data_IF_983995054571
#
_entry.id   IF_983995054571
#
_cell.length_a   1.000
_cell.length_b   1.000
_cell.length_c   1.000
_cell.angle_alpha   90.00
_cell.angle_beta   90.00
_cell.angle_gamma   90.00
#
_symmetry.space_group_name_H-M   'P 1'
#
loop_
_entity.id
_entity.type
_entity.pdbx_description
1 polymer ?
#
# COMPACT_ATOMS: atom_id res chain seq x y z
N UNK A 1 -24.23 -58.14 21.53
CA UNK A 1 -24.23 -59.40 21.96
C UNK A 1 -25.67 -59.40 23.26
N UNK A 2 -26.77 -59.44 22.47
CA UNK A 2 -28.22 -59.12 22.93
C UNK A 2 -29.23 -60.31 22.75
N UNK A 3 -29.20 -60.91 23.59
CA UNK A 3 -29.91 -62.28 23.50
C UNK A 3 -30.90 -61.56 23.81
N UNK A 4 -31.95 -61.79 22.94
CA UNK A 4 -33.50 -62.41 23.14
C UNK A 4 -34.50 -62.58 24.05
N UNK A 5 -34.72 -61.36 24.73
CA UNK A 5 -36.14 -61.47 25.91
C UNK A 5 -37.60 -62.13 25.17
N UNK A 6 -37.18 -61.92 24.21
CA UNK A 6 -38.92 -62.56 23.47
C UNK A 6 -39.29 -64.40 23.61
N UNK A 7 -38.59 -65.12 23.62
CA UNK A 7 -38.51 -66.39 23.75
C UNK A 7 -38.75 -66.96 24.88
N UNK A 8 -39.21 -65.93 26.09
CA UNK A 8 -39.45 -67.12 27.70
C UNK A 8 -41.08 -66.71 27.39
N UNK A 9 -41.33 -65.64 26.74
CA UNK A 9 -42.92 -65.73 27.20
C UNK A 9 -44.37 -66.96 26.59
N UNK A 10 -43.65 -67.52 25.65
CA UNK A 10 -44.55 -68.52 24.83
C UNK A 10 -44.77 -69.89 25.45
N UNK A 11 -43.85 -70.12 25.75
CA UNK A 11 -43.36 -71.22 26.52
C UNK A 11 -44.70 -71.84 27.57
N UNK A 12 -45.15 -71.03 28.41
CA UNK A 12 -45.84 -70.81 29.93
C UNK A 12 -47.62 -70.54 29.20
N UNK A 13 -48.10 -70.54 28.04
CA UNK A 13 -49.31 -70.40 27.84
C UNK A 13 -49.89 -72.12 27.50
N UNK A 14 -49.23 -73.24 27.34
CA UNK A 14 -49.73 -74.45 26.71
C UNK A 14 -49.51 -75.70 27.98
N UNK A 15 -49.41 -75.19 29.12
CA UNK A 15 -49.69 -75.90 30.30
C UNK A 15 -50.97 -76.09 31.33
N UNK A 16 -52.33 -75.16 30.32
CA UNK A 16 -53.31 -75.34 31.31
C UNK A 16 -54.54 -75.72 30.68
N UNK A 17 -54.76 -76.97 29.31
CA UNK A 17 -55.23 -77.64 28.65
C UNK A 17 -56.04 -78.65 29.51
N UNK A 18 -56.26 -78.90 30.45
CA UNK A 18 -56.52 -79.96 31.40
C UNK A 18 -57.64 -79.93 32.48
N UNK A 19 -58.91 -79.23 32.23
CA UNK A 19 -59.95 -78.90 33.11
C UNK A 19 -61.32 -78.26 31.74
N UNK A 20 -61.85 -79.57 31.53
CA UNK A 20 -63.09 -79.59 30.51
C UNK A 20 -63.98 -78.74 31.42
N UNK A 21 -63.93 -77.17 31.71
CA UNK A 21 -65.74 -76.16 31.80
C UNK A 21 -65.96 -76.13 30.57
N UNK A 22 -67.18 -76.43 30.38
CA UNK A 22 -67.93 -76.09 29.14
C UNK A 22 -67.88 -74.18 29.42
N UNK A 23 -67.41 -73.68 29.13
CA UNK A 23 -67.65 -72.08 29.19
C UNK A 23 -68.62 -71.92 28.59
N UNK A 24 -69.67 -71.45 28.38
CA UNK A 24 -70.64 -70.83 27.76
C UNK A 24 -70.12 -69.33 26.89
N UNK A 25 -70.41 -69.51 25.46
CA UNK A 25 -69.96 -68.71 24.46
C UNK A 25 -69.81 -67.08 25.11
N UNK A 26 -71.32 -67.08 25.90
CA UNK A 26 -71.71 -65.80 26.76
C UNK A 26 -70.48 -65.57 27.80
N UNK A 27 -69.94 -66.47 28.45
CA UNK A 27 -69.19 -66.30 29.36
C UNK A 27 -67.72 -65.96 28.87
N UNK A 28 -67.56 -66.64 27.91
CA UNK A 28 -66.16 -66.02 27.16
C UNK A 28 -66.47 -64.84 27.06
N UNK A 29 -67.05 -64.57 25.92
CA UNK A 29 -67.22 -63.04 25.24
C UNK A 29 -67.49 -61.95 26.21
N UNK A 30 -67.93 -62.13 27.47
CA UNK A 30 -68.14 -61.34 28.56
C UNK A 30 -66.57 -61.42 29.14
N UNK A 31 -65.78 -62.10 29.54
CA UNK A 31 -64.19 -61.76 29.75
C UNK A 31 -63.19 -61.77 28.94
N UNK A 32 -63.32 -61.67 28.03
CA UNK A 32 -62.82 -61.33 26.56
C UNK A 32 -63.06 -60.00 25.95
N UNK A 33 -63.92 -59.37 25.77
CA UNK A 33 -65.03 -58.21 25.62
C UNK A 33 -64.33 -57.20 25.77
N UNK A 34 -63.35 -56.93 27.41
CA UNK A 34 -62.81 -56.08 27.94
C UNK A 34 -61.45 -56.14 27.63
N UNK A 35 -60.87 -57.52 27.42
CA UNK A 35 -59.44 -57.32 27.21
C UNK A 35 -59.08 -57.12 25.33
N UNK A 36 -60.41 -57.30 24.93
CA UNK A 36 -60.16 -56.97 23.54
C UNK A 36 -60.30 -55.45 23.15
N UNK A 37 -61.07 -54.84 23.98
CA UNK A 37 -61.14 -53.37 24.06
C UNK A 37 -60.04 -52.48 24.46
N UNK A 38 -59.85 -53.15 25.96
CA UNK A 38 -57.98 -52.56 26.27
C UNK A 38 -57.49 -52.61 25.08
N UNK A 39 -57.02 -53.56 24.20
CA UNK A 39 -56.13 -54.10 23.53
C UNK A 39 -56.27 -53.36 22.07
N UNK A 40 -57.48 -52.54 22.01
CA UNK A 40 -57.99 -51.47 20.91
C UNK A 40 -57.19 -50.25 21.15
N UNK A 41 -57.27 -50.29 22.58
CA UNK A 41 -57.33 -48.61 23.18
C UNK A 41 -55.13 -48.38 22.72
N UNK A 42 -55.12 -50.13 23.39
CA UNK A 42 -53.45 -49.83 23.31
C UNK A 42 -53.10 -49.69 21.93
N UNK A 43 -53.81 -50.00 21.05
CA UNK A 43 -53.26 -50.26 19.56
C UNK A 43 -53.51 -48.36 19.02
N UNK A 44 -54.69 -47.97 19.68
CA UNK A 44 -54.89 -46.52 19.13
C UNK A 44 -54.13 -45.56 19.76
N UNK A 45 -53.18 -45.98 20.94
CA UNK A 45 -52.54 -45.34 21.75
C UNK A 45 -51.07 -45.85 21.15
N UNK A 46 -50.26 -46.77 20.76
CA UNK A 46 -49.18 -46.94 20.02
C UNK A 46 -49.30 -46.12 18.73
N UNK A 47 -50.35 -46.14 18.01
CA UNK A 47 -50.38 -45.60 16.64
C UNK A 47 -50.55 -44.13 16.71
N UNK A 48 -51.06 -43.57 17.70
CA UNK A 48 -50.62 -42.12 18.55
C UNK A 48 -49.46 -41.91 18.77
N UNK A 49 -49.17 -42.27 19.68
CA UNK A 49 -47.11 -42.48 19.60
C UNK A 49 -46.63 -42.32 18.98
N UNK A 50 -46.26 -43.54 17.51
CA UNK A 50 -46.20 -42.97 16.50
C UNK A 50 -45.64 -42.35 15.72
N UNK A 51 -47.10 -41.80 15.50
CA UNK A 51 -47.43 -40.57 15.27
C UNK A 51 -46.42 -39.11 15.31
N UNK A 52 -46.98 -39.17 16.83
CA UNK A 52 -46.18 -38.40 17.77
C UNK A 52 -44.55 -38.11 17.59
N UNK A 53 -43.96 -39.23 17.88
CA UNK A 53 -42.98 -39.58 17.43
C UNK A 53 -42.21 -38.88 16.10
N UNK A 54 -43.09 -39.57 15.19
CA UNK A 54 -42.19 -38.97 13.72
C UNK A 54 -42.23 -37.34 13.30
N UNK A 55 -43.34 -36.95 14.01
CA UNK A 55 -43.60 -35.41 14.03
C UNK A 55 -42.66 -34.61 14.54
N UNK A 56 -41.57 -35.08 15.73
CA UNK A 56 -40.75 -34.76 17.11
C UNK A 56 -39.61 -34.77 16.00
N UNK A 57 -39.30 -35.96 15.31
CA UNK A 57 -38.32 -36.39 14.42
C UNK A 57 -37.73 -35.11 13.35
N UNK A 58 -39.12 -35.40 12.53
CA UNK A 58 -39.27 -34.19 11.27
C UNK A 58 -38.93 -32.76 12.02
N UNK A 59 -39.40 -32.33 12.98
CA UNK A 59 -39.17 -31.05 13.80
C UNK A 59 -37.89 -31.29 14.11
N UNK A 60 -37.29 -32.01 14.82
CA UNK A 60 -35.50 -31.69 14.98
C UNK A 60 -35.01 -32.26 13.91
N UNK A 61 -35.55 -32.85 13.07
CA UNK A 61 -34.15 -32.63 11.91
C UNK A 61 -34.24 -31.22 11.29
N UNK A 62 -35.70 -30.71 11.19
CA UNK A 62 -35.76 -29.09 10.37
C UNK A 62 -34.99 -28.53 10.66
N UNK A 63 -34.96 -28.21 12.50
CA UNK A 63 -34.41 -27.24 13.61
C UNK A 63 -32.61 -27.58 13.36
N UNK A 64 -32.48 -28.77 12.85
CA UNK A 64 -31.30 -29.28 13.29
C UNK A 64 -30.50 -28.55 11.90
N UNK A 65 -30.82 -28.99 10.58
CA UNK A 65 -31.10 -28.15 9.62
C UNK A 65 -30.89 -26.74 9.13
N UNK A 66 -32.01 -26.24 9.62
CA UNK A 66 -31.81 -24.70 10.42
C UNK A 66 -30.59 -24.46 10.74
N UNK A 67 -30.18 -24.88 11.68
CA UNK A 67 -29.14 -24.79 12.79
C UNK A 67 -27.63 -24.63 11.85
N UNK A 68 -27.95 -25.79 11.08
CA UNK A 68 -26.54 -25.97 10.16
C UNK A 68 -26.05 -25.42 9.21
N UNK A 69 -27.40 -24.72 8.70
CA UNK A 69 -27.32 -23.58 7.41
C UNK A 69 -26.82 -22.04 7.82
N UNK A 70 -27.57 -22.04 9.82
CA UNK A 70 -27.24 -20.79 10.05
C UNK A 70 -25.81 -20.55 10.29
N UNK A 71 -25.21 -21.82 10.96
CA UNK A 71 -23.78 -21.59 11.36
C UNK A 71 -22.74 -21.69 10.16
N UNK A 72 -22.74 -22.62 8.90
CA UNK A 72 -22.63 -22.34 7.65
C UNK A 72 -22.49 -21.16 7.20
N UNK A 73 -23.29 -20.01 7.43
CA UNK A 73 -23.95 -18.99 6.72
C UNK A 73 -22.54 -17.72 7.79
N UNK A 74 -22.76 -18.18 8.61
CA UNK A 74 -21.95 -17.45 10.27
C UNK A 74 -20.26 -17.69 10.01
N UNK A 75 -19.92 -18.55 9.24
CA UNK A 75 -18.86 -19.44 8.89
C UNK A 75 -18.03 -18.42 8.18
N UNK A 76 -19.01 -18.87 7.14
CA UNK A 76 -18.32 -17.85 5.37
C UNK A 76 -18.71 -16.40 6.00
N UNK A 77 -19.35 -15.69 6.74
CA UNK A 77 -19.18 -14.31 6.99
C UNK A 77 -18.09 -14.30 8.09
N UNK A 78 -17.65 -14.90 8.95
CA UNK A 78 -16.59 -14.86 9.33
C UNK A 78 -15.46 -15.09 8.66
N UNK A 79 -15.21 -16.14 7.42
CA UNK A 79 -13.81 -16.31 6.75
C UNK A 79 -14.10 -14.43 5.82
N UNK A 80 -14.97 -13.94 5.32
CA UNK A 80 -14.99 -12.85 4.69
C UNK A 80 -14.70 -11.71 5.47
N UNK A 81 -15.17 -11.71 7.03
CA UNK A 81 -14.51 -10.39 7.87
C UNK A 81 -13.06 -10.64 7.99
N UNK A 82 -12.54 -11.99 8.35
CA UNK A 82 -11.12 -12.20 8.56
C UNK A 82 -10.20 -11.98 6.72
N UNK A 83 -10.83 -12.08 5.78
CA UNK A 83 -10.40 -11.73 4.91
C UNK A 83 -10.15 -10.34 4.46
N UNK A 84 -11.50 -9.48 4.29
CA UNK A 84 -11.42 -8.00 5.06
C UNK A 84 -10.46 -7.48 5.78
N UNK A 85 -10.34 -7.68 7.07
CA UNK A 85 -9.38 -7.11 7.90
C UNK A 85 -8.14 -7.52 7.53
N UNK A 86 -7.58 -8.56 6.82
CA UNK A 86 -6.67 -8.49 6.53
C UNK A 86 -6.24 -7.47 5.25
N UNK A 87 -7.16 -7.30 4.22
CA UNK A 87 -6.39 -6.54 3.24
C UNK A 87 -6.48 -4.90 3.46
N UNK A 88 -7.71 -4.63 4.61
CA UNK A 88 -7.35 -3.54 5.54
C UNK A 88 -5.49 -3.38 6.05
N UNK A 89 -5.69 -4.52 6.79
CA UNK A 89 -4.39 -3.89 7.64
C UNK A 89 -3.01 -4.37 6.31
N UNK A 90 -2.90 -4.84 5.31
CA UNK A 90 -2.37 -4.29 4.17
C UNK A 90 -2.01 -2.72 3.54
N UNK A 91 -3.46 -2.24 3.67
CA UNK A 91 -3.46 -1.23 3.21
C UNK A 91 -3.27 -0.17 3.85
N UNK A 92 -3.52 -0.32 5.35
CA UNK A 92 -2.59 0.81 6.61
C UNK A 92 -1.62 0.80 6.41
N UNK A 93 -0.53 -0.69 6.27
CA UNK A 93 0.88 -0.95 6.32
C UNK A 93 1.28 -0.22 5.33
N UNK A 94 0.52 -0.14 3.89
CA UNK A 94 1.25 0.27 2.43
C UNK A 94 1.22 2.27 2.61
N UNK A 95 -0.40 2.59 3.45
CA UNK A 95 -0.13 3.72 3.71
C UNK A 95 0.86 4.53 4.59
N UNK A 96 1.59 3.65 6.03
CA UNK A 96 2.53 3.85 6.52
C UNK A 96 3.19 4.17 6.08
N UNK A 97 4.05 3.75 5.07
CA UNK A 97 5.28 2.96 4.25
C UNK A 97 4.83 4.38 3.37
N UNK A 98 4.29 5.04 2.56
CA UNK A 98 3.98 5.97 2.04
C UNK A 98 4.08 7.22 3.01
N UNK A 99 3.45 7.43 3.78
CA UNK A 99 3.48 8.36 5.05
C UNK A 99 5.12 8.55 5.07
N UNK A 100 5.82 7.76 5.87
CA UNK A 100 7.06 7.44 5.85
C UNK A 100 8.11 8.18 4.83
N UNK A 101 7.88 7.33 3.86
CA UNK A 101 8.79 8.02 2.58
C UNK A 101 8.41 9.58 2.28
N UNK A 102 7.02 10.15 1.85
CA UNK A 102 6.91 10.93 2.35
C UNK A 102 7.46 12.26 3.42
N UNK A 103 7.48 11.76 4.72
CA UNK A 103 8.18 12.56 5.83
C UNK A 103 9.42 12.86 5.52
N UNK A 104 10.53 11.12 5.03
CA UNK A 104 11.68 11.23 4.58
C UNK A 104 11.86 12.72 3.29
N UNK A 105 10.87 12.68 2.68
CA UNK A 105 11.23 13.71 1.03
C UNK A 105 10.97 14.87 1.74
N UNK A 106 9.60 15.36 2.50
CA UNK A 106 9.75 16.57 3.55
C UNK A 106 11.15 16.79 4.09
N UNK A 107 11.57 16.07 4.85
CA UNK A 107 12.82 16.15 5.55
C UNK A 107 13.91 16.79 5.07
N UNK A 108 13.78 15.97 3.31
CA UNK A 108 15.00 16.73 2.55
C UNK A 108 14.72 17.81 1.85
N UNK A 109 13.70 18.48 1.64
CA UNK A 109 13.28 19.31 0.81
C UNK A 109 14.01 20.99 0.79
N UNK A 110 14.78 20.80 1.85
CA UNK A 110 15.80 22.20 2.13
C UNK A 110 17.01 21.32 2.01
N UNK A 111 17.66 20.30 1.64
CA UNK A 111 18.79 19.14 2.16
C UNK A 111 19.60 19.55 0.46
N UNK A 112 19.90 20.62 0.26
CA UNK A 112 20.72 20.49 -1.86
C UNK A 112 22.09 20.27 -1.40
N UNK A 113 22.19 19.13 -2.06
CA UNK A 113 23.78 18.93 -2.49
C UNK A 113 24.12 18.80 -3.90
N UNK A 114 25.39 19.31 -3.93
CA UNK A 114 25.87 19.79 -5.33
C UNK A 114 26.12 18.14 -5.96
N UNK A 115 25.83 18.26 -7.12
CA UNK A 115 26.03 17.22 -7.98
C UNK A 115 26.81 17.55 -9.41
N UNK A 116 27.09 18.85 -9.74
CA UNK A 116 27.51 19.36 -10.74
C UNK A 116 28.37 20.64 -10.60
N UNK A 117 29.56 20.82 -10.95
CA UNK A 117 29.91 22.37 -10.91
C UNK A 117 30.52 22.23 -12.25
N UNK A 118 30.64 23.95 -12.86
CA UNK A 118 32.14 24.40 -14.01
C UNK A 118 31.66 26.03 -13.36
N UNK A 119 33.09 26.78 -13.79
CA UNK A 119 33.18 27.68 -14.38
C UNK A 119 33.76 28.30 -15.03
N UNK A 120 33.55 28.97 -15.70
CA UNK A 120 33.53 30.25 -16.78
C UNK A 120 34.34 31.95 -16.52
N UNK A 121 35.52 31.87 -17.07
CA UNK A 121 36.23 32.63 -17.30
C UNK A 121 36.08 34.07 -17.99
N UNK A 122 36.24 35.45 -17.24
CA UNK A 122 36.11 36.62 -18.05
C UNK A 122 36.90 37.37 -18.66
N UNK A 123 36.82 37.94 -19.65
CA UNK A 123 38.10 39.10 -20.16
C UNK A 123 37.94 40.74 -19.15
N UNK A 124 38.87 40.94 -18.54
CA UNK A 124 38.72 42.32 -17.87
C UNK A 124 37.73 43.40 -18.75
N UNK A 125 36.83 44.02 -17.49
CA UNK A 125 35.46 44.49 -17.81
C UNK A 125 34.73 43.80 -19.34
N UNK A 126 34.63 42.68 -19.30
CA UNK A 126 33.75 41.84 -20.24
C UNK A 126 32.56 41.74 -19.36
N UNK A 127 31.90 41.20 -20.14
CA UNK A 127 30.66 40.27 -19.89
C UNK A 127 29.97 39.63 -20.86
N UNK A 128 31.21 38.97 -21.93
CA UNK A 128 30.89 38.37 -22.96
C UNK A 128 31.60 36.64 -22.99
N UNK A 129 30.33 35.88 -22.95
CA UNK A 129 30.59 34.54 -23.37
C UNK A 129 31.52 34.37 -24.51
N UNK A 130 33.35 33.85 -24.50
CA UNK A 130 33.70 33.45 -25.49
C UNK A 130 33.16 31.98 -25.97
N UNK A 131 33.70 31.65 -27.26
CA UNK A 131 33.30 30.16 -27.61
C UNK A 131 33.51 29.19 -27.05
N UNK A 132 34.93 29.24 -25.85
CA UNK A 132 35.45 28.13 -25.37
C UNK A 132 34.33 28.45 -24.03
N UNK A 133 34.02 29.37 -23.19
CA UNK A 133 33.00 29.33 -22.81
C UNK A 133 31.76 28.48 -22.42
N UNK A 134 31.10 28.96 -23.94
CA UNK A 134 30.16 28.48 -24.38
C UNK A 134 30.27 26.66 -24.53
N UNK A 135 31.23 26.43 -25.28
CA UNK A 135 31.49 24.75 -25.24
C UNK A 135 31.96 23.87 -24.26
N UNK A 136 32.77 24.69 -23.06
CA UNK A 136 32.02 24.07 -21.65
C UNK A 136 30.67 24.50 -20.87
N UNK A 137 30.37 25.46 -21.43
CA UNK A 137 28.25 25.17 -20.54
C UNK A 137 27.68 24.34 -21.58
N UNK A 138 27.80 23.94 -23.12
CA UNK A 138 27.63 23.03 -23.43
C UNK A 138 27.29 21.77 -23.11
N UNK A 139 28.56 21.69 -22.50
CA UNK A 139 29.00 20.31 -22.04
C UNK A 139 28.41 20.06 -20.61
N UNK A 140 28.50 21.04 -19.83
CA UNK A 140 28.04 21.01 -18.59
C UNK A 140 26.33 20.77 -18.79
N UNK A 141 25.96 21.35 -19.81
CA UNK A 141 23.95 21.38 -19.45
C UNK A 141 24.32 19.96 -20.36
N UNK A 142 24.65 19.52 -20.86
CA UNK A 142 24.50 17.87 -21.72
C UNK A 142 24.53 16.85 -20.05
N UNK A 143 25.32 17.15 -19.10
CA UNK A 143 24.92 16.40 -18.08
C UNK A 143 23.65 16.45 -17.46
N UNK A 144 23.19 17.51 -17.60
CA UNK A 144 21.37 17.78 -16.68
C UNK A 144 20.43 16.98 -17.32
N UNK A 145 20.51 16.56 -18.85
CA UNK A 145 19.52 16.08 -19.58
C UNK A 145 18.88 15.20 -18.65
N UNK A 146 19.37 14.62 -17.99
CA UNK A 146 18.37 13.22 -17.21
C UNK A 146 18.76 13.70 -15.50
N UNK A 147 19.18 14.84 -15.05
CA UNK A 147 18.67 15.32 -13.70
C UNK A 147 17.23 15.95 -13.65
N UNK A 148 16.55 15.37 -12.18
CA UNK A 148 15.33 15.95 -11.77
C UNK A 148 15.34 16.70 -10.92
N UNK A 149 14.64 17.49 -10.57
CA UNK A 149 14.60 18.59 -9.11
C UNK A 149 15.76 18.98 -9.10
N UNK A 150 16.37 19.70 -10.05
CA UNK A 150 17.55 20.40 -9.57
C UNK A 150 17.68 22.07 -9.82
N UNK A 151 18.38 22.78 -9.28
CA UNK A 151 18.43 24.00 -9.24
C UNK A 151 19.69 24.20 -9.52
N UNK A 152 19.87 25.18 -10.29
CA UNK A 152 21.41 25.88 -10.70
C UNK A 152 21.11 27.20 -10.11
N UNK A 153 22.41 26.98 -9.21
CA UNK A 153 23.07 28.42 -8.61
C UNK A 153 24.21 28.91 -9.69
N UNK A 154 24.23 29.96 -10.04
CA UNK A 154 24.90 30.86 -10.61
C UNK A 154 25.54 31.96 -10.22
N UNK A 155 26.93 31.94 -9.69
CA UNK A 155 27.51 32.99 -8.76
C UNK A 155 28.63 33.98 -9.40
N UNK A 156 28.29 35.15 -9.66
CA UNK A 156 29.12 36.42 -10.51
C UNK A 156 30.24 36.51 -9.20
N UNK A 157 31.41 36.99 -10.25
CA UNK A 157 32.36 37.40 -9.45
C UNK A 157 33.54 38.58 -10.29
N UNK A 158 34.22 39.30 -9.81
CA UNK A 158 34.96 40.45 -10.51
C UNK A 158 36.33 40.22 -9.87
N UNK A 159 38.00 40.28 -10.59
CA UNK A 159 38.51 40.63 -9.80
C UNK A 159 38.79 42.13 -8.93
N UNK A 160 39.27 42.49 -8.11
CA UNK A 160 39.57 43.40 -7.05
C UNK A 160 39.64 45.37 -7.43
N UNK A 161 39.81 45.30 -8.70
CA UNK A 161 39.79 46.57 -10.18
C UNK A 161 38.50 46.95 -9.98
N UNK A 162 38.40 48.39 -9.16
CA UNK A 162 37.62 49.63 -9.38
C UNK A 162 36.58 49.58 -8.33
N UNK A 163 35.87 50.28 -8.68
CA UNK A 163 34.45 50.78 -7.37
C UNK A 163 33.89 49.27 -6.85
N UNK A 164 33.19 49.14 -5.71
CA UNK A 164 32.32 48.04 -5.12
C UNK A 164 31.19 48.11 -6.00
N UNK A 165 30.18 48.89 -6.22
CA UNK A 165 29.09 48.86 -6.88
C UNK A 165 29.26 48.29 -8.50
N UNK A 166 30.29 48.86 -9.00
CA UNK A 166 30.75 48.69 -10.25
C UNK A 166 31.13 46.95 -10.70
N UNK A 167 31.52 46.51 -9.76
CA UNK A 167 31.99 45.06 -9.81
C UNK A 167 30.85 44.30 -9.49
N UNK A 168 29.97 45.03 -8.48
CA UNK A 168 28.56 44.31 -8.25
C UNK A 168 28.13 44.19 -9.46
N UNK A 169 27.65 45.08 -10.12
CA UNK A 169 26.97 45.26 -11.55
C UNK A 169 27.55 44.43 -12.91
N UNK A 170 29.03 44.30 -13.28
CA UNK A 170 30.02 43.65 -13.55
C UNK A 170 29.47 42.12 -13.35
N UNK A 171 29.36 41.63 -11.99
CA UNK A 171 29.42 40.48 -11.53
C UNK A 171 28.02 39.70 -12.44
N UNK A 172 26.55 40.66 -12.01
CA UNK A 172 25.19 40.38 -11.75
C UNK A 172 25.43 40.18 -13.85
N UNK A 173 26.28 41.06 -14.82
CA UNK A 173 25.97 41.18 -16.43
C UNK A 173 26.57 39.79 -16.52
N UNK A 174 27.56 39.39 -15.70
CA UNK A 174 28.46 37.95 -16.31
C UNK A 174 27.63 37.08 -15.91
N UNK A 175 26.92 36.81 -15.04
CA UNK A 175 26.11 35.93 -14.50
C UNK A 175 24.72 36.03 -15.17
N UNK A 176 23.89 36.52 -15.70
CA UNK A 176 23.02 36.89 -16.81
C UNK A 176 23.49 35.96 -17.96
N UNK A 177 24.56 36.47 -18.80
CA UNK A 177 25.17 36.21 -19.61
C UNK A 177 25.09 34.87 -19.90
N UNK A 178 25.56 33.79 -18.44
CA UNK A 178 25.54 32.46 -18.32
C UNK A 178 24.35 31.90 -18.44
N UNK A 179 23.26 32.49 -17.71
CA UNK A 179 21.79 32.23 -17.79
C UNK A 179 20.87 32.33 -18.91
N UNK A 180 21.14 33.91 -19.66
CA UNK A 180 20.90 33.80 -20.81
C UNK A 180 21.52 32.66 -21.53
N UNK A 181 22.54 32.02 -21.74
CA UNK A 181 23.21 31.32 -22.44
C UNK A 181 22.46 30.28 -22.32
N UNK A 182 21.82 29.50 -21.63
CA UNK A 182 21.57 28.06 -21.01
C UNK A 182 20.38 28.17 -21.23
N UNK A 183 19.43 29.15 -20.73
CA UNK A 183 18.40 29.21 -20.73
C UNK A 183 17.65 29.24 -22.11
N UNK A 184 18.27 29.94 -23.23
CA UNK A 184 18.20 29.87 -24.54
C UNK A 184 18.11 28.66 -25.26
N UNK A 185 19.37 28.23 -25.02
CA UNK A 185 19.90 26.98 -25.83
C UNK A 185 19.39 25.61 -25.17
N UNK A 186 19.13 25.01 -24.01
CA UNK A 186 18.83 24.19 -23.31
C UNK A 186 16.99 24.50 -22.95
N UNK A 187 16.71 25.36 -23.11
CA UNK A 187 15.27 25.28 -22.70
C UNK A 187 15.56 24.90 -21.36
N UNK A 188 15.86 25.53 -20.29
CA UNK A 188 16.18 25.86 -18.51
C UNK A 188 15.09 26.40 -18.11
N UNK A 189 14.05 26.15 -17.71
CA UNK A 189 13.32 27.18 -17.00
C UNK A 189 13.59 28.18 -16.16
N UNK A 190 12.98 29.48 -16.33
CA UNK A 190 14.11 30.42 -15.48
C UNK A 190 13.53 30.56 -13.87
N UNK A 191 12.79 29.68 -13.31
CA UNK A 191 12.53 29.62 -11.94
C UNK A 191 13.47 28.57 -11.36
N UNK A 192 14.21 27.37 -12.29
CA UNK A 192 15.69 26.81 -11.76
C UNK A 192 16.81 27.76 -11.68
N UNK A 193 17.27 28.81 -11.85
CA UNK A 193 18.45 29.68 -11.45
C UNK A 193 18.38 30.42 -10.62
N UNK A 194 19.01 30.22 -9.68
CA UNK A 194 19.39 30.93 -8.79
C UNK A 194 20.43 32.21 -8.89
N UNK A 195 20.45 33.41 -8.93
CA UNK A 195 21.64 34.12 -9.57
C UNK A 195 22.07 35.22 -8.63
N UNK A 196 23.08 35.15 -8.41
CA UNK A 196 24.12 36.22 -7.45
C UNK A 196 25.18 37.04 -8.01
N UNK A 197 25.29 38.42 -7.84
CA UNK A 197 26.48 38.98 -8.51
C UNK A 197 27.34 39.12 -7.06
N UNK A 198 28.23 38.53 -6.75
CA UNK A 198 29.14 38.80 -5.84
C UNK A 198 30.55 39.91 -6.02
N UNK A 199 30.45 40.72 -7.06
CA UNK A 199 31.22 41.63 -6.89
C UNK A 199 33.11 41.00 -6.89
N UNK A 200 33.15 41.41 -6.22
CA UNK A 200 34.87 41.43 -5.89
C UNK A 200 34.94 40.70 -3.75
N UNK A 201 33.98 40.51 -3.87
CA UNK A 201 33.55 39.83 -1.74
C UNK A 201 34.00 38.61 -1.86
N UNK A 202 34.07 37.71 -2.50
CA UNK A 202 34.59 36.61 -2.65
C UNK A 202 35.60 35.76 -3.64
N UNK A 203 37.11 36.22 -3.25
CA UNK A 203 38.39 35.96 -4.04
C UNK A 203 38.50 34.20 -4.16
N UNK A 204 39.06 33.60 -4.45
CA UNK A 204 39.57 32.48 -5.21
C UNK A 204 40.83 32.46 -5.28
N UNK A 205 41.58 33.10 -5.87
CA UNK A 205 43.37 33.38 -5.79
C UNK A 205 43.40 35.00 -5.58
N UNK A 206 44.71 35.09 -5.18
CA UNK A 206 45.74 36.50 -5.07
C UNK A 206 45.11 37.27 -6.35
N UNK A 207 44.42 38.72 -6.11
CA UNK A 207 44.32 40.00 -6.92
C UNK A 207 45.25 40.15 -7.07
N UNK A 208 46.79 40.15 -6.24
CA UNK A 208 47.96 40.97 -6.30
C UNK A 208 48.74 40.34 -7.85
N UNK A 209 48.60 39.27 -8.64
CA UNK A 209 49.07 38.71 -9.15
C UNK A 209 47.93 38.77 -10.47
N UNK A 210 48.33 38.93 -11.86
CA UNK A 210 47.60 39.06 -13.32
C UNK A 210 46.48 37.96 -13.13
N UNK A 211 47.44 36.64 -12.85
CA UNK A 211 46.81 34.95 -13.14
C UNK A 211 46.00 34.96 -11.97
N UNK A 212 45.93 35.57 -10.93
CA UNK A 212 44.66 35.69 -9.86
C UNK A 212 43.64 36.24 -10.16
N UNK A 213 43.97 37.52 -10.54
CA UNK A 213 42.65 38.47 -10.93
C UNK A 213 41.89 37.74 -12.32
N UNK A 214 42.48 37.17 -12.70
CA UNK A 214 42.00 36.06 -14.28
C UNK A 214 40.96 35.03 -13.83
N UNK A 215 41.71 34.67 -12.18
CA UNK A 215 40.64 33.29 -11.88
C UNK A 215 39.40 34.15 -11.33
N UNK A 216 39.21 35.24 -10.70
CA UNK A 216 38.48 36.05 -10.03
C UNK A 216 37.47 36.60 -11.09
N UNK A 217 37.66 36.48 -12.37
CA UNK A 217 37.02 37.01 -13.13
C UNK A 217 35.92 36.21 -14.17
N UNK A 218 35.27 35.83 -12.62
CA UNK A 218 34.75 34.14 -13.28
C UNK A 218 33.28 34.29 -13.38
N UNK A 219 32.16 32.98 -13.19
CA UNK A 219 30.71 32.70 -12.78
C UNK A 219 31.08 31.27 -12.77
N UNK A 220 30.99 31.40 -11.21
CA UNK A 220 30.63 29.88 -11.00
C UNK A 220 28.96 29.39 -11.15
N UNK A 221 29.18 27.89 -11.47
CA UNK A 221 27.49 27.74 -11.99
C UNK A 221 28.10 25.82 -10.79
N UNK A 222 26.90 26.23 -10.37
CA UNK A 222 26.78 24.65 -9.37
C UNK A 222 25.57 24.24 -10.00
N UNK A 223 25.12 22.96 -9.91
CA UNK A 223 23.38 22.12 -9.79
C UNK A 223 23.58 21.48 -8.38
N UNK A 224 22.63 22.29 -8.14
CA UNK A 224 21.83 21.46 -6.77
C UNK A 224 21.05 20.78 -6.87
N UNK A 225 20.59 19.51 -5.99
CA UNK A 225 19.25 18.79 -5.97
C UNK A 225 18.95 18.35 -4.71
N UNK A 226 17.70 18.49 -3.76
CA UNK A 226 17.10 17.79 -3.06
C UNK A 226 16.70 16.48 -2.92
N UNK A 227 16.93 15.78 -4.11
CA UNK A 227 16.94 14.10 -4.32
C UNK A 227 17.79 13.16 -3.98
N UNK A 228 17.39 11.93 -3.65
CA UNK A 228 18.74 11.18 -3.21
C UNK A 228 18.88 10.27 -5.01
N UNK A 229 19.80 10.03 -4.90
CA UNK A 229 20.96 9.28 -6.12
C UNK A 229 19.60 7.82 -6.98
N UNK A 230 18.85 7.39 -5.58
CA UNK A 230 18.48 6.36 -5.77
C UNK A 230 16.91 6.97 -6.33
N UNK A 231 16.40 7.96 -5.72
CA UNK A 231 15.14 8.67 -6.30
C UNK A 231 15.35 9.00 -7.55
N UNK A 232 16.91 9.43 -8.04
CA UNK A 232 16.77 10.14 -9.57
C UNK A 232 16.58 8.69 -10.22
N UNK A 233 17.34 7.65 -9.84
CA UNK A 233 16.93 6.27 -11.17
C UNK A 233 16.34 6.29 -10.84
N UNK A 234 14.73 6.10 -9.97
CA UNK A 234 13.22 5.00 -9.96
C UNK A 234 12.65 5.99 -10.36
N UNK A 235 12.71 7.21 -10.60
CA UNK A 235 11.75 8.27 -11.58
C UNK A 235 11.96 8.01 -12.76
N UNK A 236 13.18 7.60 -13.68
CA UNK A 236 13.69 6.99 -14.54
C UNK A 236 12.95 5.79 -15.44
N UNK A 237 13.00 4.88 -14.43
CA UNK A 237 12.00 3.12 -14.67
C UNK A 237 10.72 3.73 -15.06
N UNK A 238 9.82 4.68 -14.08
CA UNK A 238 8.46 4.64 -14.26
C UNK A 238 8.13 5.32 -15.80
N UNK A 239 8.95 6.29 -16.60
CA UNK A 239 8.76 6.71 -18.02
C UNK A 239 8.35 6.48 -18.65
N UNK A 240 8.99 4.72 -18.66
CA UNK A 240 9.12 3.94 -19.82
C UNK A 240 8.17 2.81 -20.08
N UNK A 241 6.85 2.95 -20.18
CA UNK A 241 5.79 2.09 -19.86
C UNK A 241 4.41 2.75 -20.15
N UNK A 242 4.84 3.36 -21.18
CA UNK A 242 3.26 4.06 -21.72
C UNK A 242 3.21 3.93 -23.11
#
# INVERSE_FOLDING_TARGET
MTMNRFSLCMAAVLAVAGVTGCATKNYVKNQTAPIIDQTNKLDDKTAANNRAIHETDDRAQAGIGKAQGAADAANQNAQGAGKAAGDAQTAANDAVHRADSLDSVVKGLDNYKQISDVSVTFGFDKAVLTKADMDQLDTFATSLTNAKSYIVEVTGGTDSTGPAQYNYDLSQRRADAVVQYLAAKYAIPAHRFYLIGIGKDKEVAPNTTAEGRKQNRRVEIQVLTNMSTDQQTASTTQGAGK
#
